data_IF_706913588645
#
_entry.id   IF_706913588645
#
_cell.length_a   1.000
_cell.length_b   1.000
_cell.length_c   1.000
_cell.angle_alpha   90.00
_cell.angle_beta   90.00
_cell.angle_gamma   90.00
#
_symmetry.space_group_name_H-M   'P 1'
#
loop_
_entity.id
_entity.type
_entity.pdbx_description
1 polymer ?
#
# COMPACT_ATOMS: atom_id res chain seq x y z
N UNK A 1 -3.58 7.01 25.02
CA UNK A 1 -3.87 7.88 23.95
C UNK A 1 -3.58 6.29 22.79
N UNK A 2 -4.57 5.20 22.29
CA UNK A 2 -4.13 4.40 21.65
C UNK A 2 -4.00 5.26 20.33
N UNK A 3 -3.01 4.56 19.86
CA UNK A 3 -2.63 5.05 18.34
C UNK A 3 -3.25 4.17 16.99
N UNK A 4 -4.31 3.79 16.88
CA UNK A 4 -4.26 2.67 15.98
C UNK A 4 -3.55 3.06 14.54
N UNK A 5 -3.17 2.07 14.74
CA UNK A 5 -2.76 1.51 12.97
C UNK A 5 -3.59 0.92 12.01
N UNK A 6 -3.68 1.52 11.07
CA UNK A 6 -4.41 0.89 9.82
C UNK A 6 -3.31 -0.13 9.19
N UNK A 7 -3.95 -1.29 9.29
CA UNK A 7 -3.18 -2.38 8.00
C UNK A 7 -3.92 -2.27 6.64
N UNK A 8 -3.50 -2.18 5.80
CA UNK A 8 -3.84 -2.29 4.21
C UNK A 8 -2.93 -3.38 3.51
N UNK A 9 -3.31 -4.04 2.84
CA UNK A 9 -2.91 -4.74 1.92
C UNK A 9 -3.38 -4.35 0.21
N UNK A 10 -2.53 -4.18 -0.56
CA UNK A 10 -2.75 -3.80 -1.67
C UNK A 10 -2.34 -5.14 -2.74
N UNK A 11 -2.86 -5.51 -3.83
CA UNK A 11 -2.87 -6.63 -4.77
C UNK A 11 -2.15 -5.95 -6.00
N UNK A 12 -1.37 -6.59 -6.60
CA UNK A 12 -1.32 -5.52 -8.04
C UNK A 12 -1.15 -6.88 -8.86
N UNK A 13 -1.87 -6.57 -9.92
CA UNK A 13 -1.95 -7.93 -11.25
C UNK A 13 -0.36 -7.54 -11.94
N UNK A 14 0.18 -8.20 -12.14
CA UNK A 14 1.39 -8.29 -13.14
C UNK A 14 0.52 -8.91 -14.19
N UNK A 15 1.14 -8.66 -15.23
CA UNK A 15 1.26 -8.60 -16.87
C UNK A 15 1.53 -9.90 -17.46
N UNK A 16 2.78 -10.49 -16.72
CA UNK A 16 2.71 -11.51 -17.08
C UNK A 16 3.53 -12.11 -15.98
N UNK A 17 4.34 -13.67 -15.49
CA UNK A 17 4.82 -14.18 -14.97
C UNK A 17 6.43 -13.53 -14.65
N UNK A 18 7.14 -13.02 -15.82
CA UNK A 18 8.54 -12.94 -16.07
C UNK A 18 8.47 -11.40 -14.78
N UNK A 19 7.07 -10.55 -15.62
CA UNK A 19 7.20 -9.21 -14.46
C UNK A 19 6.69 -9.51 -12.99
N UNK A 20 5.85 -10.48 -13.02
CA UNK A 20 6.11 -10.89 -11.15
C UNK A 20 7.37 -11.44 -10.43
N UNK A 21 8.00 -12.32 -10.98
CA UNK A 21 9.35 -12.35 -10.60
C UNK A 21 10.21 -11.23 -11.03
N UNK A 22 10.51 -10.18 -11.38
CA UNK A 22 10.99 -9.02 -11.05
C UNK A 22 10.95 -7.92 -10.28
N UNK A 23 9.64 -8.17 -9.78
CA UNK A 23 9.07 -7.46 -8.70
C UNK A 23 9.32 -8.04 -7.12
N UNK A 24 9.32 -9.24 -7.49
CA UNK A 24 9.30 -10.10 -5.99
C UNK A 24 10.31 -9.71 -4.99
N UNK A 25 10.17 -9.26 -3.95
CA UNK A 25 11.71 -9.35 -2.98
C UNK A 25 11.66 -7.54 -3.08
N UNK A 26 11.30 -6.89 -3.96
CA UNK A 26 11.42 -5.28 -4.67
C UNK A 26 10.65 -4.29 -3.36
N UNK A 27 11.50 -3.19 -2.80
CA UNK A 27 10.79 -2.76 -2.19
C UNK A 27 9.84 -1.26 -2.63
N UNK A 28 8.72 -1.50 -1.49
CA UNK A 28 7.80 -0.90 -2.43
C UNK A 28 8.08 0.38 -1.43
N UNK A 29 8.00 1.93 -1.33
CA UNK A 29 7.59 3.16 -0.39
C UNK A 29 6.83 3.67 -0.77
N UNK A 30 5.80 4.01 0.37
CA UNK A 30 4.20 4.53 0.61
C UNK A 30 4.34 5.61 0.90
N UNK A 31 4.31 6.96 -0.06
CA UNK A 31 4.23 8.46 0.65
C UNK A 31 2.36 8.76 0.49
N UNK A 32 2.32 9.52 1.97
CA UNK A 32 1.12 10.31 2.18
C UNK A 32 1.42 11.48 1.64
N UNK A 33 0.02 12.08 0.78
CA UNK A 33 -0.37 13.50 1.18
C UNK A 33 -1.57 13.70 1.52
N UNK A 34 -1.44 14.46 2.64
CA UNK A 34 -3.27 14.90 3.46
C UNK A 34 -3.76 16.44 2.71
N UNK A 35 -5.03 16.27 2.60
CA UNK A 35 -5.66 16.88 2.01
C UNK A 35 -5.33 18.59 2.61
N UNK A 36 -5.05 18.66 4.11
CA UNK A 36 -5.03 20.46 4.65
C UNK A 36 -3.70 20.45 4.25
N UNK A 37 -2.33 19.59 4.51
CA UNK A 37 -0.91 20.78 4.40
C UNK A 37 -0.38 20.04 2.93
N UNK A 38 -0.78 19.20 1.93
CA UNK A 38 -0.28 19.22 0.66
C UNK A 38 1.07 18.74 0.53
N UNK A 39 1.89 18.35 2.13
CA UNK A 39 3.00 18.21 1.70
C UNK A 39 2.76 16.67 1.99
N UNK A 40 4.23 16.35 1.30
CA UNK A 40 4.44 14.36 1.07
C UNK A 40 5.17 14.12 1.85
N UNK A 41 4.75 12.85 2.30
CA UNK A 41 5.50 12.13 3.86
C UNK A 41 5.86 10.72 3.35
N UNK A 42 6.78 9.89 3.82
CA UNK A 42 7.56 8.83 3.49
C UNK A 42 6.47 8.67 4.64
N UNK A 43 5.24 7.11 4.45
CA UNK A 43 4.38 6.68 5.41
C UNK A 43 5.03 5.09 6.01
N UNK A 44 5.13 4.33 4.85
CA UNK A 44 6.16 3.20 5.37
C UNK A 44 6.71 2.78 4.09
N UNK A 45 7.69 1.50 4.33
CA UNK A 45 8.35 0.95 3.50
C UNK A 45 8.22 -0.47 3.73
N UNK A 46 7.70 -1.45 2.37
CA UNK A 46 7.10 -2.69 2.53
C UNK A 46 8.30 -3.65 1.44
N UNK A 47 7.92 -4.61 1.43
CA UNK A 47 8.31 -5.26 0.28
C UNK A 47 6.90 -5.93 -0.48
N UNK A 48 7.44 -6.48 -1.58
CA UNK A 48 6.50 -7.52 -2.75
C UNK A 48 7.08 -8.90 -2.20
N UNK A 49 5.27 -9.29 -1.97
CA UNK A 49 5.52 -10.73 -1.83
C UNK A 49 4.75 -11.59 -2.56
N UNK A 50 4.84 -12.80 -2.41
CA UNK A 50 3.50 -14.24 -2.90
C UNK A 50 2.50 -13.54 -2.45
N UNK A 51 1.53 -14.17 -3.12
CA UNK A 51 -0.21 -14.58 -2.36
C UNK A 51 0.33 -15.69 -1.72
N UNK A 52 -0.72 -16.12 -0.69
CA UNK A 52 -0.37 -16.83 0.59
C UNK A 52 -1.33 -17.91 0.28
N UNK A 53 -1.73 -18.71 1.07
CA UNK A 53 -3.18 -20.01 1.05
C UNK A 53 -4.04 -18.89 2.08
N UNK A 54 -3.71 -18.05 2.76
CA UNK A 54 -4.63 -17.27 3.85
C UNK A 54 -5.42 -15.50 3.01
N UNK A 55 -4.58 -15.67 1.64
CA UNK A 55 -5.07 -14.80 1.36
C UNK A 55 -6.06 -14.86 0.17
N UNK A 56 -6.85 -13.69 0.01
CA UNK A 56 -8.22 -13.58 -1.20
C UNK A 56 -7.63 -14.58 -2.13
N UNK A 57 -8.36 -15.41 -2.77
CA UNK A 57 -8.61 -16.34 -3.78
C UNK A 57 -8.96 -15.22 -5.28
N UNK A 58 -7.62 -14.97 -6.05
CA UNK A 58 -8.59 -14.18 -6.96
C UNK A 58 -8.15 -14.83 -8.66
N UNK A 59 -9.10 -14.69 -9.29
CA UNK A 59 -8.82 -14.92 -10.45
C UNK A 59 -7.62 -14.71 -11.42
N UNK A 60 -6.82 -15.77 -11.89
CA UNK A 60 -5.31 -15.32 -12.60
C UNK A 60 -4.91 -15.03 -11.36
N UNK A 61 -4.50 -15.53 -9.97
CA UNK A 61 -4.15 -15.22 -8.78
C UNK A 61 -2.45 -15.32 -9.11
N UNK A 62 -2.15 -16.88 -10.28
CA UNK A 62 -0.37 -16.85 -10.05
C UNK A 62 0.38 -15.36 -10.85
N UNK A 63 -0.80 -14.74 -11.08
CA UNK A 63 -0.11 -13.10 -11.69
C UNK A 63 0.07 -11.81 -10.86
N UNK A 64 -0.30 -12.23 -9.61
CA UNK A 64 -0.54 -11.72 -8.67
C UNK A 64 0.25 -11.56 -7.56
N UNK A 65 0.88 -10.35 -7.36
CA UNK A 65 1.67 -10.15 -6.30
C UNK A 65 0.99 -9.25 -5.27
N UNK A 66 1.17 -9.19 -3.74
CA UNK A 66 1.10 -8.46 -2.31
C UNK A 66 2.27 -7.20 -1.65
N UNK A 67 1.40 -6.21 -1.43
CA UNK A 67 2.74 -6.10 -0.31
C UNK A 67 1.78 -5.30 0.51
N UNK A 68 2.16 -5.09 2.04
CA UNK A 68 1.39 -4.94 2.88
C UNK A 68 1.71 -3.69 3.98
N UNK A 69 1.64 -2.60 4.67
CA UNK A 69 1.66 -1.72 5.18
C UNK A 69 0.96 -1.21 6.11
N UNK A 70 1.49 -1.06 7.58
CA UNK A 70 0.80 -0.43 8.63
C UNK A 70 0.89 1.07 8.27
N UNK A 71 0.05 2.07 7.85
CA UNK A 71 -0.27 3.67 7.44
C UNK A 71 -0.96 3.66 9.01
N UNK A 72 0.11 4.72 9.43
CA UNK A 72 -0.55 5.72 11.02
C UNK A 72 -0.74 7.47 10.40
N UNK A 73 -1.82 7.43 9.98
CA UNK A 73 -1.95 9.30 9.81
C UNK A 73 -1.66 9.84 10.57
N UNK A 74 -0.58 10.66 10.32
CA UNK A 74 -0.33 12.08 11.54
C UNK A 74 -1.22 13.07 11.88
N UNK A 75 -2.17 12.96 11.12
CA UNK A 75 -3.59 13.96 10.44
C UNK A 75 -4.89 13.31 10.27
N UNK A 76 -5.63 13.83 11.13
CA UNK A 76 -6.79 13.37 10.35
C UNK A 76 -7.38 13.96 9.02
N UNK A 77 -8.40 13.05 8.18
CA UNK A 77 -9.11 13.61 7.37
C UNK A 77 -8.41 12.79 6.07
N UNK A 78 -8.49 13.39 4.89
CA UNK A 78 -8.19 12.15 3.18
C UNK A 78 -6.82 12.61 3.17
N UNK A 79 -6.10 11.38 2.76
CA UNK A 79 -5.11 10.51 2.19
C UNK A 79 -4.94 10.20 1.22
N UNK A 80 -4.01 11.06 0.36
CA UNK A 80 -3.54 9.70 -0.97
C UNK A 80 -2.00 9.29 -0.92
N UNK A 81 -2.45 8.39 -0.72
CA UNK A 81 -1.12 7.20 -0.61
C UNK A 81 -0.92 6.74 -2.34
N UNK A 82 0.41 6.86 -2.52
CA UNK A 82 1.27 6.99 -3.80
C UNK A 82 2.32 6.08 -3.36
N UNK A 83 2.33 4.94 -4.04
CA UNK A 83 2.97 3.29 -3.74
C UNK A 83 4.45 3.65 -4.99
N UNK A 84 5.59 3.33 -4.57
CA UNK A 84 6.82 3.30 -5.67
C UNK A 84 7.51 1.95 -5.50
N UNK A 85 8.22 1.78 -6.63
CA UNK A 85 9.12 1.12 -6.51
C UNK A 85 10.03 1.32 -7.29
N UNK A 86 11.61 1.48 -7.08
CA UNK A 86 12.06 2.19 -7.78
C UNK A 86 12.13 3.31 -8.57
N UNK A 87 11.44 4.51 -7.72
CA UNK A 87 11.13 5.72 -7.80
C UNK A 87 9.89 5.61 -9.48
N UNK A 88 9.29 4.48 -9.51
CA UNK A 88 8.04 4.48 -10.34
C UNK A 88 6.99 4.22 -9.62
N UNK A 89 5.86 4.90 -9.48
CA UNK A 89 4.93 5.02 -9.39
C UNK A 89 3.86 3.87 -9.89
N UNK A 90 3.81 2.94 -9.32
CA UNK A 90 2.52 1.93 -9.21
C UNK A 90 1.33 1.73 -8.96
N UNK A 91 0.78 2.85 -8.07
CA UNK A 91 -0.42 2.82 -7.99
C UNK A 91 -0.54 4.22 -6.90
N UNK A 92 -1.66 4.61 -6.75
CA UNK A 92 -2.44 5.62 -5.62
C UNK A 92 -3.77 5.33 -5.20
N UNK A 93 -4.04 5.24 -3.80
CA UNK A 93 -4.98 5.10 -2.73
C UNK A 93 -5.65 5.75 -2.41
N UNK A 94 -6.62 6.52 -1.76
CA UNK A 94 -7.32 7.67 -1.02
C UNK A 94 -7.71 6.42 0.24
N UNK A 95 -7.48 7.04 1.14
CA UNK A 95 -7.89 6.35 1.95
C UNK A 95 -8.22 7.63 2.89
N UNK A 96 -9.61 7.54 4.13
CA UNK A 96 -10.17 8.56 5.48
C UNK A 96 -9.57 7.73 6.50
N UNK A 97 -8.71 8.85 7.22
CA UNK A 97 -8.85 8.50 8.86
C UNK A 97 -9.90 9.80 9.24
N UNK A 98 -11.27 8.38 9.35
CA UNK A 98 -12.35 9.53 9.80
C UNK A 98 -12.09 8.73 11.50
N UNK A 99 -11.57 9.59 12.59
CA UNK A 99 -12.02 9.37 13.80
C UNK A 99 -13.52 9.07 14.00
N UNK A 100 -14.21 7.55 14.27
CA UNK A 100 -15.40 7.47 14.68
C UNK A 100 -15.61 8.21 16.37
N UNK A 101 -16.01 8.91 16.34
CA UNK A 101 -16.76 10.06 17.78
C UNK A 101 -17.17 8.37 18.29
N UNK A 102 -16.36 8.43 19.67
CA UNK A 102 -17.33 7.80 20.49
C UNK A 102 -17.46 8.62 21.52
#
# INVERSE_FOLDING_TARGET
>A
MIILSDNYIWYYWCEDENQKKNLLGKTVQLYGTNEFDKNEILLSTTKIEELTKDDIQFPNHENIVKFQADIKPTKKGRWAIQSFIENQLIGTTNVFDMKREE
#
